data_IF_520771163887
#
_entry.id   IF_520771163887
#
_cell.length_a   1.000
_cell.length_b   1.000
_cell.length_c   1.000
_cell.angle_alpha   90.00
_cell.angle_beta   90.00
_cell.angle_gamma   90.00
#
_symmetry.space_group_name_H-M   'P 1'
#
loop_
_entity.id
_entity.type
_entity.pdbx_description
1 polymer ?
#
# COMPACT_ATOMS: atom_id res chain seq x y z
N UNK A 1 29.08 7.33 4.59
CA UNK A 1 27.81 7.73 4.64
C UNK A 1 28.09 8.28 3.10
N UNK A 2 27.09 8.07 2.37
CA UNK A 2 26.63 8.29 1.01
C UNK A 2 24.99 8.71 0.87
N UNK A 3 24.11 9.89 0.48
CA UNK A 3 22.89 10.27 -0.05
C UNK A 3 22.18 9.96 1.25
N UNK A 4 21.98 10.99 1.91
CA UNK A 4 21.02 11.63 2.93
C UNK A 4 19.59 12.74 2.67
N UNK A 5 20.77 12.86 1.20
CA UNK A 5 19.70 14.11 0.66
C UNK A 5 18.51 14.37 -0.25
N UNK A 6 18.17 13.11 -0.48
CA UNK A 6 17.71 12.68 -1.31
C UNK A 6 16.04 12.62 -0.97
N UNK A 7 15.88 13.44 -0.26
CA UNK A 7 14.18 13.70 0.84
C UNK A 7 13.10 12.63 -0.41
N UNK A 8 12.61 11.61 0.07
CA UNK A 8 11.45 10.57 -1.01
C UNK A 8 10.58 11.54 -1.13
N UNK A 9 10.44 11.58 -1.87
CA UNK A 9 9.00 12.14 -2.78
C UNK A 9 8.05 11.45 -2.40
N UNK A 10 7.05 11.59 -1.84
CA UNK A 10 5.82 11.11 -1.02
C UNK A 10 4.84 11.51 -1.44
N UNK A 11 4.40 12.81 -2.08
CA UNK A 11 3.19 13.48 -2.53
C UNK A 11 2.62 12.43 -3.64
N UNK A 12 2.90 11.79 -4.57
CA UNK A 12 2.06 10.34 -5.05
C UNK A 12 1.53 9.72 -4.04
N UNK A 13 2.44 8.97 -2.76
CA UNK A 13 1.30 8.22 -2.35
C UNK A 13 0.17 9.12 -1.26
N UNK A 14 0.62 10.27 -0.62
CA UNK A 14 -0.27 11.44 -0.54
C UNK A 14 -1.33 11.04 -0.85
N UNK A 15 -1.66 11.69 -2.08
CA UNK A 15 -2.38 11.58 -3.16
C UNK A 15 -3.76 10.43 -3.36
N UNK A 16 -2.68 9.21 -3.43
CA UNK A 16 -3.07 8.16 -3.15
C UNK A 16 -3.83 7.31 -2.03
N UNK A 17 -3.42 7.76 -1.06
CA UNK A 17 -4.24 7.36 -0.20
C UNK A 17 -5.59 8.48 0.49
N UNK A 18 -5.21 9.46 0.09
CA UNK A 18 -6.56 10.19 -0.02
C UNK A 18 -7.67 9.84 -0.90
N UNK A 19 -7.23 9.87 -2.22
CA UNK A 19 -8.27 9.73 -2.83
C UNK A 19 -8.99 7.96 -2.48
N UNK A 20 -8.25 7.11 -1.91
CA UNK A 20 -8.49 6.11 -1.50
C UNK A 20 -9.83 6.12 -0.16
N UNK A 21 -9.63 6.83 0.95
CA UNK A 21 -10.19 7.04 1.83
C UNK A 21 -11.48 7.47 1.50
N UNK A 22 -11.07 8.74 0.30
CA UNK A 22 -12.69 9.37 -0.04
C UNK A 22 -13.39 7.88 -0.91
N UNK A 23 -13.22 7.18 -1.91
CA UNK A 23 -13.66 5.73 -2.10
C UNK A 23 -14.53 5.34 -1.09
N UNK A 24 -13.84 4.77 0.14
CA UNK A 24 -14.02 3.77 0.90
C UNK A 24 -15.03 4.57 1.38
N UNK A 25 -15.07 5.72 2.02
CA UNK A 25 -15.88 6.53 2.55
C UNK A 25 -17.22 6.66 1.39
N UNK A 26 -17.08 6.98 0.19
CA UNK A 26 -18.47 6.64 -0.65
C UNK A 26 -19.05 4.95 -0.81
N UNK A 27 -17.94 4.14 -0.06
CA UNK A 27 -18.63 3.04 -0.34
C UNK A 27 -19.70 2.94 0.84
N UNK A 28 -19.21 3.54 1.68
CA UNK A 28 -20.22 3.19 3.39
C UNK A 28 -21.57 3.82 3.42
N UNK A 29 -21.67 5.03 2.11
CA UNK A 29 -22.88 5.60 2.13
C UNK A 29 -23.68 4.85 1.05
N UNK A 30 -23.13 4.08 0.33
CA UNK A 30 -23.51 3.10 -0.87
C UNK A 30 -22.73 1.99 -1.87
N UNK A 31 -23.06 1.19 -0.81
CA UNK A 31 -22.57 -0.18 -1.26
C UNK A 31 -22.78 -0.79 -2.08
N UNK A 32 -24.26 -0.87 -3.05
CA UNK A 32 -24.36 -1.46 -4.43
C UNK A 32 -24.33 -0.28 -5.89
N UNK A 33 -23.56 0.55 -5.50
CA UNK A 33 -22.67 1.44 -6.84
C UNK A 33 -21.91 1.10 -7.08
N UNK A 34 -22.11 0.85 -8.61
CA UNK A 34 -20.99 -0.27 -8.89
C UNK A 34 -19.97 0.75 -8.93
N UNK A 35 -19.82 1.93 -9.96
CA UNK A 35 -19.44 3.02 -10.25
C UNK A 35 -17.86 3.36 -8.54
N UNK A 36 -18.75 2.97 -7.39
CA UNK A 36 -17.75 3.39 -6.40
C UNK A 36 -17.31 1.76 -5.80
N UNK A 37 -17.90 1.14 -5.88
CA UNK A 37 -17.41 -0.30 -5.99
C UNK A 37 -16.17 -0.27 -6.69
N UNK A 38 -15.95 0.04 -8.18
CA UNK A 38 -15.01 -0.05 -9.15
C UNK A 38 -13.99 0.88 -8.99
N UNK A 39 -14.42 2.16 -8.32
CA UNK A 39 -13.31 3.65 -7.95
C UNK A 39 -12.93 2.70 -6.10
N UNK A 40 -13.08 1.81 -5.56
CA UNK A 40 -12.56 1.27 -4.18
C UNK A 40 -11.49 -0.08 -4.82
N UNK A 41 -11.49 -0.38 -5.93
CA UNK A 41 -10.74 -1.63 -6.27
C UNK A 41 -9.58 -1.19 -7.44
N UNK A 42 -9.94 -0.01 -7.80
CA UNK A 42 -8.73 0.90 -8.88
C UNK A 42 -7.86 1.62 -7.84
N UNK A 43 -8.29 2.14 -6.54
CA UNK A 43 -7.48 2.62 -5.58
C UNK A 43 -7.18 1.80 -4.89
N UNK A 44 -7.63 0.88 -4.63
CA UNK A 44 -6.17 -0.55 -3.87
C UNK A 44 -4.90 -1.00 -4.72
N UNK A 45 -5.85 -1.04 -5.94
CA UNK A 45 -4.67 -1.60 -7.29
C UNK A 45 -3.37 -0.73 -7.23
N UNK A 46 -3.68 0.55 -7.17
CA UNK A 46 -2.40 1.72 -7.03
C UNK A 46 -1.71 2.16 -6.20
N UNK A 47 -2.87 1.42 -4.96
CA UNK A 47 -2.21 2.06 -3.54
C UNK A 47 -0.90 0.89 -3.10
N UNK A 48 -1.70 -0.16 -3.42
CA UNK A 48 -0.29 -1.34 -3.37
C UNK A 48 0.64 -1.34 -4.05
N UNK A 49 0.70 -1.09 -5.54
CA UNK A 49 1.80 -0.74 -6.49
C UNK A 49 2.61 0.43 -6.15
N UNK A 50 2.14 1.34 -5.20
CA UNK A 50 2.71 2.49 -4.98
C UNK A 50 3.22 2.18 -3.97
N UNK A 51 2.79 1.45 -2.32
CA UNK A 51 3.02 1.08 -1.31
C UNK A 51 4.11 0.30 -1.63
N UNK A 52 4.12 -0.53 -2.05
CA UNK A 52 5.64 -1.69 -2.43
C UNK A 52 6.39 -0.99 -3.54
N UNK A 53 6.61 0.03 -4.09
CA UNK A 53 7.41 0.83 -5.01
C UNK A 53 8.09 2.12 -3.47
N UNK A 54 7.50 2.05 -3.00
CA UNK A 54 7.82 3.01 -1.20
C UNK A 54 8.83 2.42 -0.47
N UNK A 55 8.22 1.36 -0.42
CA UNK A 55 8.92 0.38 0.87
C UNK A 55 10.49 0.18 -0.26
N UNK A 56 10.41 -0.32 -1.56
CA UNK A 56 11.35 -0.68 -1.98
C UNK A 56 12.44 0.33 -2.00
N UNK A 57 12.05 1.80 -2.18
CA UNK A 57 13.19 2.68 -2.22
C UNK A 57 13.46 3.29 -0.97
N UNK A 58 12.62 3.11 -0.58
CA UNK A 58 13.03 3.90 1.49
C UNK A 58 13.98 2.44 1.88
N UNK A 59 13.68 1.33 1.73
CA UNK A 59 14.73 0.44 2.34
C UNK A 59 16.42 0.22 1.66
N UNK A 60 16.39 0.82 0.20
CA UNK A 60 17.57 0.83 -0.82
C UNK A 60 18.14 2.29 -0.27
N UNK A 61 17.56 3.35 -0.17
CA UNK A 61 18.15 4.48 0.41
C UNK A 61 18.72 4.74 2.19
N UNK A 62 18.39 3.97 2.85
CA UNK A 62 18.48 3.46 4.27
C UNK A 62 19.61 2.34 5.04
N UNK A 63 19.71 1.67 3.58
CA UNK A 63 20.56 0.31 3.74
C UNK A 63 22.03 0.81 3.31
N UNK A 64 23.06 -0.12 3.68
CA UNK A 64 23.98 -0.08 4.05
C UNK A 64 24.36 -1.09 2.64
N UNK A 65 23.69 -2.13 2.29
CA UNK A 65 23.29 -2.83 1.18
C UNK A 65 22.15 -2.83 -0.03
N UNK A 66 22.46 -1.36 -0.50
CA UNK A 66 21.78 -0.97 -1.53
C UNK A 66 20.97 -2.40 -2.75
N UNK A 67 21.97 -2.91 -3.23
CA UNK A 67 22.17 -3.84 -4.06
C UNK A 67 21.49 -5.48 -3.64
N UNK A 68 21.50 -5.59 -2.21
CA UNK A 68 20.79 -6.77 -1.68
C UNK A 68 19.42 -6.57 -2.06
N UNK A 69 19.02 -5.22 -1.05
CA UNK A 69 17.09 -4.59 -1.34
C UNK A 69 16.85 -4.95 -2.84
N UNK A 70 17.85 -4.77 -3.87
CA UNK A 70 17.08 -4.65 -5.47
C UNK A 70 17.04 -5.97 -5.73
N UNK A 71 17.51 -6.99 -5.24
CA UNK A 71 17.75 -8.26 -5.09
C UNK A 71 16.80 -9.12 -4.42
N UNK A 72 15.93 -8.42 -3.51
CA UNK A 72 15.06 -8.90 -2.35
C UNK A 72 13.65 -9.64 -3.08
N UNK A 73 13.55 -10.62 -2.96
CA UNK A 73 11.71 -11.02 -3.26
C UNK A 73 11.29 -10.56 -1.78
N UNK A 74 9.64 -10.24 -3.16
CA UNK A 74 8.85 -9.58 -2.61
C UNK A 74 8.49 -10.23 -0.94
N UNK A 75 8.40 -11.02 -0.82
CA UNK A 75 7.90 -11.77 1.21
C UNK A 75 9.35 -11.07 1.90
N UNK A 76 10.66 -11.61 1.67
CA UNK A 76 11.47 -10.70 2.52
C UNK A 76 11.53 -9.26 2.51
N UNK A 77 11.16 -9.20 1.06
CA UNK A 77 11.02 -7.12 1.62
C UNK A 77 9.75 -6.83 2.38
N UNK A 78 8.67 -7.33 2.52
CA UNK A 78 7.85 -6.88 3.47
C UNK A 78 8.72 -7.34 4.90
N UNK A 79 8.64 -8.62 4.71
CA UNK A 79 8.88 -8.95 6.05
C UNK A 79 10.48 -7.93 6.57
N UNK A 80 11.32 -6.84 5.87
CA UNK A 80 12.35 -6.28 6.68
C UNK A 80 11.14 -4.96 6.91
N UNK A 81 10.81 -4.45 5.81
CA UNK A 81 9.65 -3.06 6.08
C UNK A 81 9.44 -3.51 7.33
N UNK A 82 8.36 -4.73 7.91
CA UNK A 82 7.65 -4.85 9.14
C UNK A 82 8.60 -4.77 10.22
N UNK A 83 10.08 -5.38 10.31
CA UNK A 83 10.89 -5.50 10.98
C UNK A 83 11.18 -3.70 11.62
N UNK A 84 11.05 -2.83 10.86
CA UNK A 84 11.78 -1.89 10.83
C UNK A 84 10.25 -0.99 11.03
N UNK A 85 9.15 -0.94 11.50
CA UNK A 85 7.40 -0.46 12.13
C UNK A 85 7.37 0.08 10.63
N UNK A 86 7.60 -0.17 9.46
CA UNK A 86 7.26 0.87 8.30
C UNK A 86 5.44 0.50 8.36
N UNK A 87 5.45 -1.36 8.64
CA UNK A 87 4.03 -2.01 8.54
C UNK A 87 2.88 -1.90 9.46
N UNK A 88 2.03 -2.00 9.76
CA UNK A 88 1.25 -2.35 10.87
C UNK A 88 1.22 -4.03 11.14
N UNK A 89 1.01 -4.61 9.81
CA UNK A 89 0.98 -6.32 9.94
C UNK A 89 2.26 -6.86 8.97
N UNK A 90 2.48 -8.09 9.77
CA UNK A 90 3.35 -9.01 9.20
C UNK A 90 3.04 -9.64 7.54
N UNK A 91 4.34 -10.44 6.99
CA UNK A 91 4.00 -11.45 5.85
C UNK A 91 2.61 -11.81 5.90
N UNK A 92 2.03 -12.59 6.79
CA UNK A 92 0.52 -13.30 6.88
C UNK A 92 -0.62 -12.24 6.06
N UNK A 93 -0.82 -11.22 6.69
CA UNK A 93 -1.64 -9.93 5.47
C UNK A 93 -1.65 -9.98 4.55
N UNK A 94 0.17 -9.18 4.72
CA UNK A 94 -0.07 -8.53 3.25
C UNK A 94 0.13 -9.92 2.05
N UNK A 95 0.18 -11.41 2.48
CA UNK A 95 0.05 -12.33 1.21
C UNK A 95 -1.46 -12.28 1.12
N UNK A 96 -2.51 -11.81 1.76
CA UNK A 96 -3.77 -11.31 1.73
C UNK A 96 -3.90 -10.11 0.64
N UNK A 97 -3.07 -9.38 1.13
CA UNK A 97 -3.31 -7.86 0.42
C UNK A 97 -2.80 -8.33 -1.17
N UNK A 98 -1.85 -9.29 -1.77
CA UNK A 98 -1.45 -9.29 -2.61
C UNK A 98 -2.60 -10.32 -3.42
N UNK A 99 -3.07 -11.23 -2.50
CA UNK A 99 -4.21 -12.49 -3.47
C UNK A 99 -5.18 -11.41 -3.66
N UNK A 100 -5.77 -10.69 -2.96
CA UNK A 100 -6.67 -9.31 -3.08
C UNK A 100 -6.16 -8.93 -4.30
N UNK A 101 -5.00 -8.40 -4.73
CA UNK A 101 -4.50 -7.56 -5.55
C UNK A 101 -4.21 -8.55 -6.81
N UNK A 102 -4.47 -9.76 -6.64
CA UNK A 102 -4.38 -10.75 -7.84
C UNK A 102 -5.85 -10.88 -8.78
N UNK A 103 -6.95 -11.16 -7.31
CA UNK A 103 -7.95 -11.37 -7.88
C UNK A 103 -8.87 -10.34 -8.37
N UNK A 104 -8.31 -8.70 -8.07
CA UNK A 104 -8.99 -7.77 -8.79
C UNK A 104 -9.39 -7.47 -10.48
N UNK A 105 -8.64 -8.54 -11.14
CA UNK A 105 -9.07 -8.93 -12.54
C UNK A 105 -9.96 -9.50 -12.95
N UNK A 106 -10.56 -10.07 -11.74
CA UNK A 106 -11.72 -10.89 -11.88
C UNK A 106 -12.80 -10.33 -10.88
N UNK A 107 -12.96 -8.81 -10.76
CA UNK A 107 -14.16 -7.57 -10.26
C UNK A 107 -15.01 -8.09 -11.12
N UNK A 108 -15.53 -8.45 -12.13
CA UNK A 108 -16.15 -8.52 -12.87
C UNK A 108 -17.43 -9.44 -12.48
N UNK A 109 -17.08 -10.14 -11.12
CA UNK A 109 -18.45 -10.58 -9.96
C UNK A 109 -18.70 -10.06 -9.27
N UNK A 110 -19.76 -8.93 -8.99
CA UNK A 110 -20.23 -7.98 -8.39
C UNK A 110 -20.12 -8.67 -6.61
N UNK A 111 -20.71 -9.60 -6.27
CA UNK A 111 -20.92 -10.29 -4.71
C UNK A 111 -19.08 -10.25 -4.72
N UNK A 112 -18.25 -10.52 -5.43
CA UNK A 112 -17.08 -10.92 -5.36
C UNK A 112 -16.01 -9.50 -5.10
N UNK A 113 -16.70 -8.65 -5.83
CA UNK A 113 -15.86 -7.18 -5.87
C UNK A 113 -16.51 -6.65 -4.22
N UNK A 114 -17.37 -6.39 -4.33
CA UNK A 114 -18.34 -6.27 -2.46
C UNK A 114 -17.86 -6.23 -1.20
N UNK A 115 -17.14 -8.22 -1.62
CA UNK A 115 -16.55 -8.67 -0.39
C UNK A 115 -15.40 -8.40 -0.23
N UNK A 116 -14.62 -8.02 -1.39
CA UNK A 116 -13.22 -7.11 -1.67
C UNK A 116 -13.30 -5.90 -1.20
N UNK A 117 -13.97 -5.39 -1.48
CA UNK A 117 -14.31 -3.73 -0.96
C UNK A 117 -14.71 -3.97 0.73
N UNK A 118 -15.56 -4.80 1.13
CA UNK A 118 -15.64 -4.59 2.51
C UNK A 118 -14.30 -5.16 3.10
N UNK A 119 -13.67 -5.64 3.07
CA UNK A 119 -12.16 -6.26 3.26
C UNK A 119 -11.03 -5.08 3.62
N UNK A 120 -11.35 -3.85 2.70
CA UNK A 120 -10.36 -2.81 2.10
C UNK A 120 -9.74 -2.17 3.20
N UNK A 121 -11.03 -1.44 4.62
CA UNK A 121 -10.39 -0.82 5.19
C UNK A 121 -8.74 -1.39 6.52
N UNK A 122 -8.64 -2.23 6.39
CA UNK A 122 -7.44 -3.14 6.81
C UNK A 122 -6.21 -2.44 5.91
N UNK A 123 -6.49 -2.65 4.82
CA UNK A 123 -5.61 -2.37 4.17
C UNK A 123 -5.30 -0.61 3.71
N UNK A 124 -6.70 0.12 4.07
CA UNK A 124 -6.00 2.04 3.96
C UNK A 124 -5.21 1.82 5.12
N UNK A 125 -5.57 1.43 6.86
CA UNK A 125 -4.89 1.54 7.53
C UNK A 125 -3.85 1.60 7.59
N UNK A 126 -3.28 0.36 6.75
CA UNK A 126 -1.83 0.44 6.22
C UNK A 126 -0.81 0.80 5.68
N UNK A 127 -1.96 1.35 3.97
CA UNK A 127 -1.29 2.54 3.28
C UNK A 127 -1.23 3.63 4.46
N UNK A 128 -1.68 4.28 4.68
CA UNK A 128 -1.78 5.63 5.84
C UNK A 128 -0.95 5.79 6.41
N UNK A 129 -0.15 4.21 7.16
CA UNK A 129 0.60 3.99 8.53
C UNK A 129 1.97 4.27 7.70
N UNK A 130 2.10 3.35 6.71
CA UNK A 130 3.23 4.14 5.48
C UNK A 130 3.53 5.22 5.41
N UNK A 131 2.67 5.65 4.96
CA UNK A 131 2.99 7.21 4.48
C UNK A 131 2.78 8.02 5.77
N UNK A 132 2.46 7.82 6.87
CA UNK A 132 2.88 8.57 8.20
C UNK A 132 4.78 8.12 8.70
N UNK A 133 5.04 6.85 8.40
CA UNK A 133 6.20 6.53 8.62
C UNK A 133 7.13 7.18 7.78
N UNK A 134 7.05 7.02 6.26
CA UNK A 134 7.83 7.79 5.28
C UNK A 134 7.65 9.75 5.63
N UNK A 135 6.60 10.13 5.85
CA UNK A 135 6.68 11.73 6.65
C UNK A 135 7.48 11.84 7.53
N UNK A 136 7.46 11.05 8.80
CA UNK A 136 8.24 11.62 9.93
C UNK A 136 9.64 11.51 9.39
N UNK A 137 10.34 10.32 8.87
CA UNK A 137 11.86 9.90 8.02
C UNK A 137 12.23 10.94 7.26
N UNK A 138 11.19 11.89 6.24
CA UNK A 138 11.67 12.75 6.14
C UNK A 138 11.54 13.97 6.54
N UNK A 139 11.57 14.07 8.03
CA UNK A 139 11.27 15.48 8.64
C UNK A 139 12.69 15.20 9.70
N UNK A 140 13.38 14.04 9.83
CA UNK A 140 14.11 13.76 10.47
C UNK A 140 15.96 14.06 10.11
#
# INVERSE_FOLDING_TARGET
MKNLEEKLDISFLKKATDSFKEALDQYKIDKENKFIVDACIQRFEYCYSLSTKMIKRYLKITSDTPEEIEAMGFQNLIRKAYSKKMLINSWDKWSEYRDNRNYTSHAYNEKKAIKLVDGLDSFYNEVYHIYNFLKNSNET
#
